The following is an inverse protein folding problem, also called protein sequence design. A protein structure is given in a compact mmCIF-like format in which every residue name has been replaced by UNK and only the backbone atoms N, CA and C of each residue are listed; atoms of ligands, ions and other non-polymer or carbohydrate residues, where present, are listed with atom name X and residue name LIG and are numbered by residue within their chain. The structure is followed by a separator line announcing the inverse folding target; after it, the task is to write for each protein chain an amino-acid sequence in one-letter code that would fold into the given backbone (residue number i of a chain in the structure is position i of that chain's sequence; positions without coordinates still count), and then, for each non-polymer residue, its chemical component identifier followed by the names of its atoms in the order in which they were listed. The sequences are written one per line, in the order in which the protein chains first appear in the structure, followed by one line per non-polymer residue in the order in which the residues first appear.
data_IF_496497098767
#
_entry.id   IF_496497098767
#
_cell.length_a   1.000
_cell.length_b   1.000
_cell.length_c   1.000
_cell.angle_alpha   90.00
_cell.angle_beta   90.00
_cell.angle_gamma   90.00
#
_symmetry.space_group_name_H-M   'P 1'
#
loop_
_entity.id
_entity.type
_entity.pdbx_description
1 polymer ?
#
# COMPACT_ATOMS: atom_id res chain seq x y z
N UNK A 1 -26.80 -0.08 5.97
CA UNK A 1 -25.16 -0.61 5.27
C UNK A 1 -24.57 0.47 5.56
N UNK A 2 -23.68 -0.15 5.80
CA UNK A 2 -22.46 0.97 6.32
C UNK A 2 -21.40 1.33 5.46
N UNK A 3 -21.93 2.70 4.57
CA UNK A 3 -21.38 3.57 3.78
C UNK A 3 -20.52 4.76 4.86
N UNK A 4 -19.45 4.10 5.13
CA UNK A 4 -18.71 5.75 5.99
C UNK A 4 -18.36 6.09 5.27
N UNK A 5 -18.77 7.13 5.65
CA UNK A 5 -18.43 8.83 5.13
C UNK A 5 -16.68 8.69 4.36
N UNK A 6 -16.40 8.54 3.80
CA UNK A 6 -15.38 8.58 2.92
C UNK A 6 -14.89 8.23 1.80
N UNK A 7 -14.18 9.98 1.11
CA UNK A 7 -14.34 10.08 -0.30
C UNK A 7 -12.96 9.44 -0.82
N UNK A 8 -12.95 9.32 -1.93
CA UNK A 8 -11.60 8.75 -2.90
C UNK A 8 -11.37 9.71 -4.00
N UNK A 9 -9.96 10.08 -3.73
CA UNK A 9 -9.61 11.05 -5.33
C UNK A 9 -8.35 10.36 -5.67
N UNK A 10 -7.75 10.53 -7.07
CA UNK A 10 -7.45 9.54 -7.84
C UNK A 10 -5.53 10.46 -7.16
N UNK A 11 -4.54 10.26 -7.41
CA UNK A 11 -3.38 10.74 -6.99
C UNK A 11 -2.75 10.99 -8.59
N UNK A 12 -2.45 12.87 -8.70
CA UNK A 12 -2.10 13.46 -9.78
C UNK A 12 -1.27 13.10 -10.44
N UNK A 13 -0.03 12.24 -9.59
CA UNK A 13 1.16 11.95 -10.37
C UNK A 13 1.15 10.27 -10.67
N UNK A 14 0.65 9.48 -10.18
CA UNK A 14 0.75 8.09 -10.08
C UNK A 14 -1.06 7.19 -9.96
N UNK A 15 -1.20 6.93 -11.36
CA UNK A 15 -2.27 6.17 -11.09
C UNK A 15 -2.68 4.88 -10.19
N UNK A 16 -1.78 4.85 -10.11
CA UNK A 16 -1.81 3.69 -9.09
C UNK A 16 -2.27 3.37 -7.57
N UNK A 17 -1.87 5.32 -7.68
CA UNK A 17 -2.46 5.68 -6.05
C UNK A 17 -3.43 6.02 -6.25
N UNK A 18 -3.61 6.30 -4.77
CA UNK A 18 -5.17 7.16 -4.75
C UNK A 18 -5.18 7.29 -2.99
N UNK A 19 -5.90 8.71 -3.03
CA UNK A 19 -6.32 9.31 -1.64
C UNK A 19 -7.39 8.62 -1.22
N UNK A 20 -7.72 8.34 0.29
CA UNK A 20 -8.60 7.82 0.83
C UNK A 20 -9.18 9.11 2.02
N UNK A 21 -9.90 9.93 1.99
CA UNK A 21 -10.01 10.88 3.01
C UNK A 21 -10.79 10.72 4.36
N UNK A 22 -10.73 10.32 5.22
CA UNK A 22 -11.12 9.90 6.31
C UNK A 22 -11.36 11.13 6.81
N UNK A 23 -12.51 12.05 7.27
CA UNK A 23 -12.67 12.87 8.48
C UNK A 23 -11.77 14.31 8.24
N UNK A 24 -11.41 14.59 6.98
CA UNK A 24 -11.03 16.08 6.60
C UNK A 24 -9.37 15.00 6.20
N UNK A 25 -8.98 13.97 6.50
CA UNK A 25 -7.56 13.52 6.77
C UNK A 25 -7.08 12.92 5.35
N UNK A 26 -6.36 13.24 4.30
CA UNK A 26 -6.10 12.27 3.37
C UNK A 26 -5.02 11.16 3.75
N UNK A 27 -5.60 10.15 3.25
CA UNK A 27 -4.22 8.82 3.42
C UNK A 27 -4.08 8.29 2.07
N UNK A 28 -2.65 8.02 1.71
CA UNK A 28 -2.73 7.13 0.41
C UNK A 28 -2.24 5.52 0.66
N UNK A 29 -3.11 5.31 -0.48
CA UNK A 29 -3.59 3.58 -0.73
C UNK A 29 -2.77 3.17 -2.04
N UNK A 30 -2.44 2.43 -2.48
CA UNK A 30 -2.26 2.17 -4.18
C UNK A 30 -2.99 1.32 -4.24
N UNK A 31 -3.38 0.49 -5.62
CA UNK A 31 -4.06 -0.14 -6.27
C UNK A 31 -3.03 -1.92 -6.35
N UNK A 32 -3.32 -2.88 -6.42
CA UNK A 32 -2.64 -4.07 -6.19
C UNK A 32 -1.63 -3.73 -7.99
N UNK A 33 -1.12 -4.59 -8.32
CA UNK A 33 0.30 -4.61 -9.32
C UNK A 33 -0.66 -4.79 -10.41
N UNK A 34 -0.86 -4.27 -11.89
CA UNK A 34 -1.68 -4.49 -13.23
C UNK A 34 -2.67 -3.34 -12.91
N UNK A 35 -3.55 -3.37 -11.87
CA UNK A 35 -4.78 -2.44 -12.11
C UNK A 35 -4.31 -0.97 -11.31
N UNK A 36 -5.03 0.00 -11.72
CA UNK A 36 -4.75 1.52 -11.63
C UNK A 36 -5.73 2.24 -11.00
N UNK A 37 -6.00 3.19 -10.63
CA UNK A 37 -7.81 3.85 -9.06
C UNK A 37 -8.25 4.38 -10.63
N UNK A 38 -9.37 3.85 -10.77
CA UNK A 38 -10.33 4.67 -11.37
C UNK A 38 -11.65 5.79 -10.81
N UNK A 39 -11.89 6.97 -10.59
CA UNK A 39 -12.85 7.76 -10.19
C UNK A 39 -14.44 7.48 -10.40
N UNK A 40 -14.88 6.76 -10.09
CA UNK A 40 -16.40 7.00 -10.69
C UNK A 40 -17.21 7.95 -10.37
N UNK A 41 -17.84 8.10 -11.47
CA UNK A 41 -19.09 9.67 -11.97
C UNK A 41 -19.71 10.05 -10.45
N UNK A 42 -19.91 9.38 -9.29
CA UNK A 42 -20.25 9.57 -7.76
C UNK A 42 -19.33 10.11 -7.33
N UNK A 43 -19.11 11.20 -6.19
CA UNK A 43 -18.50 11.69 -5.24
C UNK A 43 -18.13 10.53 -4.43
N UNK A 44 -17.06 9.98 -3.91
CA UNK A 44 -16.68 9.43 -3.02
C UNK A 44 -16.45 7.72 -3.73
N UNK A 45 -17.04 7.24 -4.52
CA UNK A 45 -16.38 6.26 -6.00
C UNK A 45 -15.94 6.31 -6.05
N UNK A 46 -14.81 5.14 -6.40
CA UNK A 46 -13.42 5.17 -7.00
C UNK A 46 -12.90 3.38 -6.35
N UNK A 47 -12.60 3.06 -7.78
CA UNK A 47 -12.14 1.36 -7.88
C UNK A 47 -10.75 1.06 -8.50
N UNK A 48 -10.29 -0.06 -7.95
CA UNK A 48 -8.91 0.03 -8.74
C UNK A 48 -9.75 -0.97 -10.36
N UNK A 49 -9.54 -0.61 -11.17
CA UNK A 49 -9.39 -1.13 -12.82
C UNK A 49 -8.22 -1.31 -13.79
N UNK A 50 -8.41 -1.58 -15.02
CA UNK A 50 -7.49 -1.58 -15.70
C UNK A 50 -6.92 -0.38 -16.32
N UNK A 51 -5.90 -0.37 -16.70
CA UNK A 51 -5.37 0.84 -17.00
C UNK A 51 -5.46 1.48 -18.46
N UNK A 52 -6.07 1.06 -19.00
CA UNK A 52 -6.70 0.54 -20.23
C UNK A 52 -7.61 1.20 -20.42
N UNK A 53 -8.85 1.14 -19.17
CA UNK A 53 -9.65 1.15 -19.18
C UNK A 53 -10.01 2.95 -18.39
N UNK A 54 -8.94 3.52 -17.90
CA UNK A 54 -8.86 4.87 -17.28
C UNK A 54 -8.31 5.67 -18.31
N UNK A 55 -8.44 6.85 -18.41
CA UNK A 55 -8.27 7.83 -19.41
C UNK A 55 -6.86 8.70 -18.83
N UNK A 56 -5.86 8.31 -19.67
CA UNK A 56 -5.13 9.22 -18.92
C UNK A 56 -3.58 7.79 -18.08
N UNK A 57 -4.30 6.45 -17.91
CA UNK A 57 -3.54 5.81 -17.40
C UNK A 57 -3.71 4.67 -18.46
N UNK A 58 -3.19 4.66 -19.35
CA UNK A 58 -3.52 3.40 -20.49
C UNK A 58 -2.12 2.60 -20.74
N UNK A 59 -0.86 3.75 -20.89
CA UNK A 59 -0.08 3.75 -20.41
C UNK A 59 0.91 3.26 -19.25
N UNK A 60 0.42 3.42 -18.42
CA UNK A 60 1.05 3.39 -17.11
C UNK A 60 2.26 2.31 -16.06
N UNK A 61 1.91 1.26 -17.06
CA UNK A 61 2.67 -0.11 -17.17
C UNK A 61 3.63 -0.29 -18.87
N UNK A 62 2.94 0.57 -19.76
CA UNK A 62 3.64 0.39 -20.92
C UNK A 62 4.67 -0.40 -21.13
N UNK A 63 6.13 -0.32 -20.83
CA UNK A 63 7.10 -1.30 -21.28
C UNK A 63 7.78 -1.74 -19.76
N UNK A 64 7.43 -1.61 -18.70
CA UNK A 64 7.70 -2.79 -17.57
C UNK A 64 6.80 -3.94 -18.04
N UNK A 65 8.30 -4.67 -18.58
CA UNK A 65 7.72 -5.97 -19.04
C UNK A 65 7.43 -6.95 -18.21
N UNK A 66 6.32 -6.84 -17.97
CA UNK A 66 5.33 -7.72 -16.98
C UNK A 66 5.68 -9.51 -17.46
N UNK A 67 6.23 -9.59 -19.28
CA UNK A 67 6.86 -11.05 -19.75
C UNK A 67 8.46 -10.60 -18.82
N UNK A 68 8.87 -10.09 -18.47
CA UNK A 68 10.34 -10.70 -17.96
C UNK A 68 9.88 -10.85 -16.35
N UNK A 69 9.63 -10.04 -15.82
CA UNK A 69 9.28 -10.30 -13.92
C UNK A 69 8.63 -11.94 -14.30
N UNK A 70 7.14 -12.04 -15.23
CA UNK A 70 6.83 -12.94 -15.15
C UNK A 70 7.74 -14.78 -15.35
N UNK A 71 8.65 -14.07 -16.81
CA UNK A 71 9.78 -15.10 -16.36
C UNK A 71 10.54 -15.28 -15.80
N UNK A 72 11.28 -14.93 -14.81
CA UNK A 72 12.13 -14.58 -14.06
C UNK A 72 11.49 -15.30 -12.98
N UNK A 73 10.26 -15.73 -12.70
CA UNK A 73 9.74 -16.67 -11.16
C UNK A 73 9.40 -18.12 -11.97
N UNK A 74 9.13 -17.90 -13.30
CA UNK A 74 8.75 -19.22 -14.09
C UNK A 74 9.94 -20.09 -14.44
N UNK A 75 10.80 -19.09 -14.93
CA UNK A 75 12.47 -19.63 -15.19
C UNK A 75 13.07 -19.97 -13.91
N UNK A 76 12.50 -19.33 -12.71
CA UNK A 76 12.95 -20.28 -11.84
C UNK A 76 12.27 -21.57 -10.91
N UNK A 77 11.39 -21.91 -12.42
CA UNK A 77 11.08 -23.53 -11.77
C UNK A 77 11.96 -24.91 -11.66
N UNK A 78 13.35 -24.64 -11.20
CA UNK A 78 13.96 -25.41 -11.18
C UNK A 78 14.86 -25.48 -9.78
N UNK A 79 14.63 -25.95 -8.93
CA UNK A 79 15.31 -26.03 -7.87
C UNK A 79 15.45 -25.83 -6.59
N UNK A 80 14.53 -25.74 -5.79
CA UNK A 80 14.84 -25.55 -4.56
C UNK A 80 13.99 -26.44 -3.78
N UNK A 81 14.88 -27.73 -3.61
CA UNK A 81 14.62 -29.47 -2.76
C UNK A 81 13.78 -28.86 -1.35
N UNK A 82 12.48 -29.84 -1.95
CA UNK A 82 11.86 -30.04 -0.11
C UNK A 82 12.74 -30.62 0.93
N UNK A 83 13.25 -29.82 1.51
CA UNK A 83 14.17 -29.97 3.00
C UNK A 83 13.49 -30.29 4.04
N UNK A 84 12.83 -31.46 4.35
CA UNK A 84 12.05 -31.67 5.53
C UNK A 84 12.18 -30.38 6.98
N UNK A 85 11.29 -30.39 6.99
CA UNK A 85 10.98 -29.23 8.42
C UNK A 85 11.48 -30.08 9.44
N UNK A 86 12.42 -29.70 10.44
CA UNK A 86 12.58 -29.65 12.17
C UNK A 86 11.51 -28.98 12.73
N UNK A 87 10.28 -29.12 13.21
CA UNK A 87 10.03 -28.91 14.54
C UNK A 87 10.43 -28.21 15.80
N UNK A 88 10.60 -26.97 15.72
CA UNK A 88 11.69 -26.58 16.44
C UNK A 88 11.55 -24.95 17.38
N UNK A 89 10.17 -25.13 18.14
CA UNK A 89 10.20 -24.09 18.77
C UNK A 89 11.18 -23.30 19.52
N UNK A 90 11.67 -22.08 18.91
CA UNK A 90 12.78 -21.21 19.93
C UNK A 90 11.79 -19.95 20.06
N UNK A 91 12.16 -19.88 20.95
CA UNK A 91 11.75 -17.99 21.36
C UNK A 91 12.38 -16.86 21.07
N UNK A 92 11.90 -15.88 20.54
CA UNK A 92 12.82 -14.85 19.81
C UNK A 92 12.91 -14.05 21.39
N UNK A 93 14.56 -13.87 21.51
CA UNK A 93 14.43 -12.68 22.14
C UNK A 93 14.24 -11.45 22.38
N UNK A 94 13.09 -10.69 23.45
CA UNK A 94 12.35 -9.83 23.14
C UNK A 94 13.75 -8.22 23.36
N UNK A 95 13.82 -7.55 22.26
CA UNK A 95 14.70 -6.23 21.94
C UNK A 95 13.45 -5.43 22.69
N UNK A 96 14.13 -4.51 23.69
CA UNK A 96 13.08 -3.74 23.82
C UNK A 96 13.82 -2.38 23.56
N UNK A 97 12.19 -1.84 23.10
CA UNK A 97 11.85 -0.65 22.25
C UNK A 97 12.38 0.68 22.95
N UNK A 98 13.03 1.29 22.70
CA UNK A 98 14.13 2.22 23.59
C UNK A 98 12.87 3.60 23.84
N UNK A 99 12.98 4.04 25.03
CA UNK A 99 12.06 5.12 25.35
C UNK A 99 12.54 6.41 25.19
N UNK A 100 11.68 6.97 24.47
CA UNK A 100 12.60 8.66 24.58
C UNK A 100 12.15 9.16 25.84
N UNK A 101 13.64 9.50 26.43
CA UNK A 101 13.75 9.82 27.72
C UNK A 101 12.94 11.88 28.46
N UNK A 102 12.25 11.29 29.25
CA UNK A 102 12.14 12.82 29.61
C UNK A 102 12.86 13.82 30.07
N UNK A 103 12.72 14.95 29.23
CA UNK A 103 13.43 15.94 29.94
C UNK A 103 12.53 16.68 30.75
N UNK A 104 12.37 16.71 31.87
CA UNK A 104 11.91 17.06 32.60
C UNK A 104 12.47 19.11 32.50
N UNK A 105 11.00 20.02 32.33
CA UNK A 105 11.30 21.26 32.34
C UNK A 105 10.27 22.08 32.82
N UNK A 106 10.13 23.22 33.55
CA UNK A 106 9.14 23.47 34.78
C UNK A 106 7.91 24.17 34.75
N UNK A 107 7.11 23.83 35.62
CA UNK A 107 5.83 24.40 36.17
C UNK A 107 5.27 25.40 35.54
N UNK A 108 3.94 26.48 36.00
CA UNK A 108 3.67 27.46 35.37
C UNK A 108 3.62 28.48 36.03
N UNK A 109 4.01 29.89 35.47
CA UNK A 109 4.18 31.24 36.48
C UNK A 109 2.94 31.89 35.81
N UNK A 110 1.90 32.08 37.24
CA UNK A 110 0.94 33.31 37.03
C UNK A 110 1.28 34.44 36.53
N UNK A 111 -0.21 34.92 35.59
CA UNK A 111 -0.75 36.07 35.83
C UNK A 111 -2.39 36.02 35.31
#
# INVERSE_FOLDING_TARGET
TNSGTFSRHAHPEDCRKYYICLEGVPREYGCPIGTVFKIGDADGTGNCEDPEEVPGCEDYYGDLDLKSIRKSELLAGTGIASAPRPSGSAPRPNKPRPQPSSRNAPEPADN
#
